data_IF_733198220461
#
_entry.id   IF_733198220461
#
_cell.length_a   1.000
_cell.length_b   1.000
_cell.length_c   1.000
_cell.angle_alpha   90.00
_cell.angle_beta   90.00
_cell.angle_gamma   90.00
#
_symmetry.space_group_name_H-M   'P 1'
#
loop_
_entity.id
_entity.type
_entity.pdbx_description
1 polymer ?
#
# COMPACT_ATOMS: atom_id res chain seq x y z
N UNK A 1 -20.11 7.02 -27.32
CA UNK A 1 -18.69 5.82 -27.29
C UNK A 1 -17.97 6.64 -25.57
N UNK A 2 -18.13 6.16 -24.42
CA UNK A 2 -16.80 6.25 -23.56
C UNK A 2 -15.81 6.05 -23.88
N UNK A 3 -14.66 7.68 -23.61
CA UNK A 3 -13.63 7.66 -23.79
C UNK A 3 -12.16 6.92 -23.43
N UNK A 4 -13.26 5.83 -22.13
CA UNK A 4 -12.02 4.64 -21.60
C UNK A 4 -11.36 5.97 -21.06
N UNK A 5 -11.14 7.13 -21.04
CA UNK A 5 -10.81 7.93 -19.59
C UNK A 5 -11.55 8.16 -18.04
N UNK A 6 -10.99 8.14 -17.32
CA UNK A 6 -11.27 8.67 -15.89
C UNK A 6 -12.22 9.81 -16.21
N UNK A 7 -13.63 10.70 -15.32
CA UNK A 7 -14.38 11.30 -15.59
C UNK A 7 -13.20 12.65 -14.52
N UNK A 8 -13.37 13.83 -14.93
CA UNK A 8 -12.38 14.83 -14.05
C UNK A 8 -12.36 15.18 -13.10
N UNK A 9 -13.60 14.71 -12.43
CA UNK A 9 -13.86 15.02 -10.76
C UNK A 9 -13.22 13.44 -10.18
N UNK A 10 -12.78 12.62 -10.70
CA UNK A 10 -11.73 11.10 -10.42
C UNK A 10 -10.54 11.33 -10.52
N UNK A 11 -9.74 12.19 -11.31
CA UNK A 11 -8.40 12.36 -11.69
C UNK A 11 -8.02 12.39 -10.52
N UNK A 12 -8.15 12.55 -9.15
CA UNK A 12 -7.47 12.09 -8.00
C UNK A 12 -6.84 11.02 -7.51
N UNK A 13 -7.65 9.87 -8.18
CA UNK A 13 -7.68 8.63 -8.46
C UNK A 13 -6.15 8.64 -9.10
N UNK A 14 -6.00 9.21 -10.12
CA UNK A 14 -4.28 8.67 -10.76
C UNK A 14 -3.27 9.40 -9.71
N UNK A 15 -3.56 10.04 -9.31
CA UNK A 15 -2.74 11.10 -7.98
C UNK A 15 -2.74 10.20 -7.17
N UNK A 16 -3.74 9.06 -6.82
CA UNK A 16 -3.43 8.57 -5.16
C UNK A 16 -2.61 7.21 -6.30
N UNK A 17 -2.93 6.79 -7.35
CA UNK A 17 -1.98 5.62 -7.68
C UNK A 17 -0.70 5.34 -8.12
N UNK A 18 -0.50 6.70 -8.47
CA UNK A 18 0.83 7.37 -8.95
C UNK A 18 1.62 7.64 -6.94
N UNK A 19 1.13 8.20 -6.35
CA UNK A 19 1.72 8.40 -4.86
C UNK A 19 1.72 6.95 -4.57
N UNK A 20 1.10 5.66 -4.76
CA UNK A 20 1.51 4.63 -4.12
C UNK A 20 2.19 3.82 -4.92
N UNK A 21 2.24 3.83 -6.22
CA UNK A 21 3.41 3.26 -7.26
C UNK A 21 4.71 3.37 -6.52
N UNK A 22 4.89 4.87 -6.14
CA UNK A 22 6.29 5.40 -5.88
C UNK A 22 6.52 5.08 -4.77
N UNK A 23 5.33 5.39 -3.43
CA UNK A 23 5.97 4.92 -2.37
C UNK A 23 6.62 3.33 -2.08
N UNK A 24 5.35 2.60 -2.87
CA UNK A 24 6.29 0.73 -3.16
C UNK A 24 7.10 1.00 -3.42
N UNK A 25 7.91 1.55 -4.56
CA UNK A 25 9.19 0.94 -4.88
C UNK A 25 9.95 1.76 -4.17
N UNK A 26 9.96 2.66 -3.52
CA UNK A 26 10.67 2.83 -1.89
C UNK A 26 10.51 2.44 -0.81
N UNK A 27 9.66 1.47 -0.56
CA UNK A 27 9.38 0.17 0.54
C UNK A 27 10.40 -0.99 0.41
N UNK A 28 10.25 -1.19 -0.93
CA UNK A 28 11.20 -2.41 -1.55
C UNK A 28 12.83 -2.00 -2.12
N UNK A 29 12.89 -0.90 -2.95
CA UNK A 29 14.24 -1.12 -3.09
C UNK A 29 14.16 0.60 -3.55
N UNK A 30 15.09 1.46 -3.02
CA UNK A 30 15.27 2.86 -2.93
C UNK A 30 14.77 3.69 -4.51
N UNK A 31 15.17 3.19 -5.04
CA UNK A 31 15.02 3.07 -6.52
C UNK A 31 14.57 2.10 -7.42
N UNK A 32 13.37 2.15 -8.35
CA UNK A 32 13.17 1.53 -9.28
C UNK A 32 13.68 0.11 -10.22
N UNK A 33 15.35 0.92 -10.48
CA UNK A 33 16.54 -0.39 -10.65
C UNK A 33 16.87 -1.24 -9.81
N UNK A 34 16.64 -0.64 -8.34
CA UNK A 34 16.71 -1.66 -7.38
C UNK A 34 15.88 -2.97 -7.32
N UNK A 35 14.99 -3.07 -8.00
CA UNK A 35 13.55 -3.82 -7.76
C UNK A 35 13.88 -5.38 -9.12
N UNK A 36 13.75 -6.19 -8.99
CA UNK A 36 13.53 -7.37 -9.67
C UNK A 36 12.76 -6.70 -10.71
N UNK A 37 12.78 -7.43 -11.88
CA UNK A 37 11.87 -7.64 -12.80
C UNK A 37 10.47 -8.36 -12.15
N UNK A 38 10.42 -9.44 -11.35
CA UNK A 38 9.29 -10.02 -10.98
C UNK A 38 9.04 -8.82 -9.70
N UNK A 39 9.44 -8.19 -9.34
CA UNK A 39 8.98 -7.23 -8.34
C UNK A 39 8.07 -6.12 -8.99
N UNK A 40 8.66 -5.90 -10.08
CA UNK A 40 8.47 -4.46 -10.62
C UNK A 40 6.74 -4.93 -11.66
N UNK A 41 6.80 -6.04 -11.74
CA UNK A 41 5.45 -6.86 -12.24
C UNK A 41 4.61 -6.97 -11.00
N UNK A 42 4.80 -7.35 -10.03
CA UNK A 42 3.94 -7.56 -8.79
C UNK A 42 3.10 -6.20 -7.89
N UNK A 43 4.23 -4.92 -8.15
CA UNK A 43 3.89 -3.71 -7.88
C UNK A 43 3.05 -3.07 -9.28
N UNK A 44 3.66 -3.55 -10.61
CA UNK A 44 2.23 -2.66 -11.46
C UNK A 44 0.83 -3.17 -11.32
N UNK A 45 0.90 -4.69 -11.26
CA UNK A 45 -0.30 -5.15 -10.99
C UNK A 45 -1.29 -5.25 -9.82
N UNK A 46 -0.18 -4.96 -8.79
CA UNK A 46 -0.99 -4.38 -7.63
C UNK A 46 -1.20 -2.90 -8.10
N UNK A 47 -0.88 -1.67 -8.45
CA UNK A 47 -1.52 -0.55 -8.55
C UNK A 47 -2.84 -1.08 -9.79
N UNK A 48 -2.60 -1.48 -10.84
CA UNK A 48 -3.79 -1.91 -11.24
C UNK A 48 -5.36 -2.43 -10.45
N UNK A 49 -4.83 -3.43 -9.62
CA UNK A 49 -5.97 -3.91 -9.02
C UNK A 49 -6.42 -2.50 -7.93
N UNK A 50 -5.75 -2.11 -7.05
CA UNK A 50 -5.86 -0.98 -6.49
C UNK A 50 -7.18 0.23 -7.23
N UNK A 51 -6.51 0.43 -8.37
CA UNK A 51 -7.78 1.25 -9.47
C UNK A 51 -8.70 0.76 -9.78
N UNK A 52 -8.86 -0.59 -9.53
CA UNK A 52 -10.42 -1.01 -10.11
C UNK A 52 -10.84 -1.02 -8.73
N UNK A 53 -10.41 -1.42 -7.21
CA UNK A 53 -10.69 -1.31 -5.91
C UNK A 53 -11.35 0.45 -5.59
N UNK A 54 -10.27 0.84 -6.23
CA UNK A 54 -11.24 2.50 -6.24
C UNK A 54 -12.04 2.78 -6.91
N UNK A 55 -12.11 2.64 -7.70
CA UNK A 55 -13.42 2.84 -8.50
C UNK A 55 -14.89 2.05 -8.24
N UNK A 56 -14.47 1.08 -7.76
CA UNK A 56 -15.90 -0.19 -6.79
C UNK A 56 -15.87 1.10 -5.99
N UNK A 57 -15.26 1.46 -4.83
CA UNK A 57 -15.81 2.04 -3.76
C UNK A 57 -16.31 3.57 -3.70
N UNK A 58 -15.57 4.11 -5.43
CA UNK A 58 -16.11 5.21 -5.68
C UNK A 58 -17.62 5.32 -5.92
N UNK A 59 -17.91 3.87 -6.89
CA UNK A 59 -19.71 3.72 -7.06
C UNK A 59 -20.42 3.41 -6.30
N UNK A 60 -19.69 2.81 -5.16
CA UNK A 60 -20.32 2.22 -4.23
C UNK A 60 -20.86 3.71 -3.68
N UNK A 61 -20.08 4.47 -3.10
CA UNK A 61 -20.22 5.98 -2.22
C UNK A 61 -21.01 6.76 -3.62
N UNK A 62 -21.78 6.37 -4.36
CA UNK A 62 -22.94 7.41 -5.17
C UNK A 62 -23.86 6.41 -5.11
N UNK A 63 -23.79 4.90 -5.58
CA UNK A 63 -25.08 4.56 -5.35
C UNK A 63 -25.67 4.20 -3.96
N UNK A 64 -24.51 3.78 -2.88
CA UNK A 64 -24.38 3.17 -1.41
C UNK A 64 -24.56 1.73 -2.17
N UNK A 65 -23.68 1.03 -1.05
CA UNK A 65 -23.41 -0.11 -0.41
C UNK A 65 -24.33 -1.13 -1.04
N UNK A 66 -25.63 -1.60 -0.55
CA UNK A 66 -26.89 -2.23 -0.60
C UNK A 66 -27.61 -1.70 -1.65
N UNK A 67 -28.44 -2.38 -2.74
CA UNK A 67 -29.86 -2.47 -3.53
C UNK A 67 -30.45 -3.34 -3.01
N UNK A 68 -31.61 -2.93 -2.08
CA UNK A 68 -32.39 -3.57 -1.46
C UNK A 68 -31.82 -4.02 -0.08
N UNK A 69 -32.26 -5.35 -0.12
CA UNK A 69 -31.37 -6.21 0.89
C UNK A 69 -30.34 -6.83 0.89
N UNK A 70 -29.50 -7.00 -0.47
CA UNK A 70 -28.13 -7.12 -1.19
C UNK A 70 -27.18 -6.23 -1.06
N UNK A 71 -26.18 -6.96 -0.90
CA UNK A 71 -24.86 -5.67 -1.21
C UNK A 71 -24.79 -5.75 -2.50
N UNK A 72 -23.77 -4.48 -3.85
CA UNK A 72 -23.89 -4.55 -5.53
C UNK A 72 -22.99 -6.17 -5.46
N UNK A 73 -23.19 -6.54 -6.57
CA UNK A 73 -22.53 -7.90 -6.91
C UNK A 73 -21.25 -7.59 -7.14
N UNK A 74 -20.39 -6.30 -7.56
CA UNK A 74 -19.10 -5.90 -7.19
C UNK A 74 -18.41 -6.13 -5.95
N UNK A 75 -19.07 -5.66 -5.35
CA UNK A 75 -18.46 -5.72 -3.44
C UNK A 75 -18.76 -7.78 -3.16
N UNK A 76 -19.89 -7.87 -3.39
CA UNK A 76 -20.38 -9.29 -3.15
C UNK A 76 -19.03 -10.76 -2.74
N UNK A 77 -18.25 -10.42 -4.76
CA UNK A 77 -17.53 -11.66 -5.13
C UNK A 77 -16.29 -10.96 -5.72
N UNK A 78 -16.34 -9.76 -5.89
CA UNK A 78 -14.76 -9.45 -6.96
C UNK A 78 -13.65 -8.34 -5.42
N UNK A 79 -14.75 -7.69 -4.95
CA UNK A 79 -14.13 -7.00 -3.86
C UNK A 79 -13.38 -7.76 -2.86
N UNK A 80 -14.07 -8.65 -2.36
CA UNK A 80 -13.53 -9.48 -1.14
C UNK A 80 -12.33 -10.36 -2.10
N UNK A 81 -12.38 -10.58 -2.96
CA UNK A 81 -11.20 -11.42 -3.42
C UNK A 81 -10.05 -10.46 -4.14
N UNK A 82 -10.26 -8.95 -4.27
CA UNK A 82 -9.15 -8.32 -4.91
C UNK A 82 -8.10 -7.78 -3.86
N UNK A 83 -9.33 -7.64 -2.51
CA UNK A 83 -8.36 -7.24 -1.48
C UNK A 83 -7.38 -7.88 -0.80
N UNK A 84 -7.91 -9.78 -1.04
CA UNK A 84 -7.26 -10.95 -0.75
C UNK A 84 -5.72 -10.87 -1.39
N UNK A 85 -6.10 -10.63 -2.46
CA UNK A 85 -4.95 -10.32 -3.90
C UNK A 85 -3.88 -9.48 -3.41
N UNK A 86 -4.48 -7.93 -2.99
CA UNK A 86 -3.30 -7.35 -2.36
C UNK A 86 -2.63 -7.73 -1.18
N UNK A 87 -3.64 -8.35 -0.17
CA UNK A 87 -2.86 -9.18 0.97
C UNK A 87 -1.88 -9.71 0.38
N UNK A 88 -2.04 -11.11 -0.29
CA UNK A 88 -0.95 -11.41 -0.93
C UNK A 88 -0.07 -11.01 -2.16
N UNK A 89 -0.28 -10.26 -2.61
CA UNK A 89 0.82 -9.22 -3.16
C UNK A 89 2.14 -8.77 -1.93
N UNK A 90 1.13 -8.09 -1.30
CA UNK A 90 2.13 -7.27 0.03
C UNK A 90 2.89 -8.38 0.68
N UNK A 91 2.49 -9.62 1.00
CA UNK A 91 3.37 -10.11 1.60
C UNK A 91 4.33 -11.00 0.93
N UNK A 92 4.16 -11.27 -0.76
CA UNK A 92 5.08 -11.89 -1.66
C UNK A 92 6.21 -10.77 -1.68
N UNK A 93 5.52 -9.38 -1.66
CA UNK A 93 7.03 -8.27 -1.88
C UNK A 93 7.85 -8.38 -0.60
N UNK A 94 7.63 -9.05 0.49
CA UNK A 94 8.05 -8.81 1.60
C UNK A 94 7.20 -7.79 2.72
N UNK A 95 6.35 -6.78 2.48
CA UNK A 95 5.55 -6.06 2.54
C UNK A 95 4.80 -6.67 3.92
N UNK A 96 5.17 -7.50 5.17
CA UNK A 96 4.54 -7.88 6.08
C UNK A 96 4.10 -6.89 7.37
N UNK A 97 3.15 -6.98 7.69
CA UNK A 97 2.48 -6.17 9.44
C UNK A 97 3.70 -6.80 10.13
N UNK A 98 4.92 -6.35 10.25
CA UNK A 98 5.96 -6.29 11.41
C UNK A 98 7.23 -5.85 11.31
N UNK A 99 7.31 -4.44 10.43
CA UNK A 99 8.36 -3.63 11.22
C UNK A 99 7.98 -3.16 12.44
N UNK A 100 7.27 -2.77 13.21
CA UNK A 100 6.55 -2.52 14.55
C UNK A 100 7.18 -3.11 15.64
N UNK A 101 7.18 -4.54 15.11
CA UNK A 101 7.29 -5.86 16.27
C UNK A 101 8.59 -5.88 15.99
N UNK A 102 10.12 -5.08 15.73
CA UNK A 102 10.90 -5.80 15.63
C UNK A 102 11.24 -5.43 17.09
N UNK A 103 11.71 -7.09 17.94
CA UNK A 103 12.45 -7.69 18.94
C UNK A 103 13.78 -6.84 18.43
N UNK A 104 14.61 -5.83 19.19
CA UNK A 104 15.76 -5.64 19.18
C UNK A 104 16.22 -6.67 19.97
N UNK A 105 17.73 -7.02 19.44
CA UNK A 105 18.81 -8.06 20.43
C UNK A 105 19.06 -7.48 21.34
N UNK A 106 19.59 -8.10 22.02
CA UNK A 106 20.31 -7.36 23.95
C UNK A 106 21.22 -6.42 23.60
N UNK A 107 21.90 -7.36 22.39
CA UNK A 107 23.09 -6.31 21.64
C UNK A 107 22.76 -5.04 20.89
N UNK A 108 21.46 -4.83 20.21
CA UNK A 108 21.03 -3.62 19.83
C UNK A 108 20.61 -2.65 20.93
N UNK A 109 19.80 -3.28 21.36
CA UNK A 109 19.50 -2.94 23.21
C UNK A 109 20.34 -1.56 23.75
N UNK A 110 21.58 -2.52 24.05
CA UNK A 110 22.62 -1.93 24.12
C UNK A 110 23.23 -1.04 23.58
N UNK A 111 23.31 -1.00 22.16
CA UNK A 111 24.04 -0.43 21.61
C UNK A 111 23.33 1.02 21.60
N UNK A 112 21.73 1.11 21.31
CA UNK A 112 20.93 1.93 21.17
C UNK A 112 20.78 2.72 22.88
N UNK A 113 21.12 2.18 23.97
CA UNK A 113 21.09 2.71 25.24
C UNK A 113 22.26 3.74 25.27
N UNK A 114 23.53 3.03 24.80
CA UNK A 114 24.77 3.81 24.84
C UNK A 114 24.98 5.16 23.72
N UNK A 115 24.61 5.11 22.81
CA UNK A 115 24.25 6.21 21.55
C UNK A 115 23.42 7.20 22.49
N UNK A 116 22.17 7.28 23.27
CA UNK A 116 21.42 7.98 24.11
C UNK A 116 22.36 8.28 25.32
N UNK A 117 22.93 7.61 25.89
CA UNK A 117 23.29 8.49 26.78
C UNK A 117 25.00 9.17 26.33
N UNK A 118 25.16 8.86 25.59
CA UNK A 118 26.31 9.69 25.11
C UNK A 118 25.51 10.89 24.27
N UNK A 119 24.63 11.44 23.97
CA UNK A 119 23.99 12.39 23.50
C UNK A 119 23.03 13.26 24.59
N UNK A 120 23.66 12.56 25.75
CA UNK A 120 22.50 13.44 26.85
C UNK A 120 23.75 13.67 27.55
N UNK A 121 24.72 13.11 27.42
CA UNK A 121 25.95 13.73 28.08
C UNK A 121 26.62 15.03 27.47
N UNK A 122 26.90 15.01 25.67
CA UNK A 122 27.00 16.16 25.12
C UNK A 122 25.97 17.37 25.26
N UNK A 123 25.02 16.79 25.67
CA UNK A 123 23.54 18.25 26.09
C UNK A 123 23.95 18.65 26.93
N UNK A 124 24.54 18.44 27.81
CA UNK A 124 24.87 18.52 29.53
C UNK A 124 26.80 19.67 29.71
N UNK A 125 27.15 19.34 28.39
CA UNK A 125 28.43 20.64 28.14
C UNK A 125 27.94 21.77 27.18
#
# INVERSE_FOLDING_TARGET
>A
MTTGELPEYRQYIKKYLTDVREGMIKDIGPEEKDLTTAQIILVDRLISLLGVIRLIEEKAKEDGVFRGRDLIPSLKASYIAYNNTVRLTLEKLGIDKRMGDRVLTPLEIATEFDKEKKAREKKNE
#
